data_IF_214810156752
#
_entry.id   IF_214810156752
#
_cell.length_a   1.000
_cell.length_b   1.000
_cell.length_c   1.000
_cell.angle_alpha   90.00
_cell.angle_beta   90.00
_cell.angle_gamma   90.00
#
_symmetry.space_group_name_H-M   'P 1'
#
loop_
_entity.id
_entity.type
_entity.pdbx_description
1 polymer ?
#
# COMPACT_ATOMS: atom_id res chain seq x y z
N UNK A 1 -11.58 -41.64 51.19
CA UNK A 1 -11.34 -41.04 49.61
C UNK A 1 -10.40 -41.90 48.98
N UNK A 2 -10.46 -42.75 48.11
CA UNK A 2 -9.29 -43.45 47.38
C UNK A 2 -8.41 -42.11 46.96
N UNK A 3 -7.32 -42.35 47.24
CA UNK A 3 -6.01 -41.76 46.38
C UNK A 3 -5.99 -41.38 45.13
N UNK A 4 -6.76 -42.33 43.95
CA UNK A 4 -6.80 -42.56 42.53
C UNK A 4 -7.75 -41.42 42.01
N UNK A 5 -8.84 -41.27 43.06
CA UNK A 5 -9.57 -40.31 43.13
C UNK A 5 -9.22 -38.74 43.28
N UNK A 6 -8.43 -38.40 44.28
CA UNK A 6 -8.10 -37.06 44.62
C UNK A 6 -6.99 -36.84 43.25
N UNK A 7 -5.84 -37.63 42.75
CA UNK A 7 -5.03 -37.90 41.43
C UNK A 7 -5.99 -37.27 40.20
N UNK A 8 -7.47 -38.16 40.32
CA UNK A 8 -8.05 -37.64 39.13
C UNK A 8 -8.82 -36.11 39.17
N UNK A 9 -9.21 -36.06 40.21
CA UNK A 9 -10.10 -34.19 40.88
C UNK A 9 -8.64 -33.40 40.39
N UNK A 10 -7.34 -33.22 41.07
CA UNK A 10 -5.81 -32.59 40.75
C UNK A 10 -6.10 -32.19 39.17
N UNK A 11 -5.91 -33.26 38.51
CA UNK A 11 -5.50 -33.80 37.25
C UNK A 11 -6.90 -33.23 35.93
N UNK A 12 -7.87 -32.92 36.53
CA UNK A 12 -9.25 -32.60 35.94
C UNK A 12 -9.01 -30.67 35.76
N UNK A 13 -8.39 -30.41 37.58
CA UNK A 13 -8.42 -29.11 37.98
C UNK A 13 -7.46 -28.75 37.22
N UNK A 14 -6.40 -29.21 36.53
CA UNK A 14 -5.06 -28.59 36.08
C UNK A 14 -5.12 -28.49 34.50
N UNK A 15 -6.09 -29.46 34.21
CA UNK A 15 -6.56 -29.31 32.64
C UNK A 15 -7.87 -27.96 32.18
N UNK A 16 -8.51 -28.03 33.07
CA UNK A 16 -9.34 -26.54 33.37
C UNK A 16 -8.42 -25.60 32.81
N UNK A 17 -7.70 -24.81 34.16
CA UNK A 17 -6.84 -24.19 34.11
C UNK A 17 -5.96 -23.68 33.07
N UNK A 18 -5.26 -24.88 32.52
CA UNK A 18 -4.36 -24.82 31.48
C UNK A 18 -5.60 -24.07 30.45
N UNK A 19 -6.93 -24.84 30.23
CA UNK A 19 -7.74 -24.53 28.79
C UNK A 19 -8.26 -22.84 28.90
N UNK A 20 -8.44 -22.89 30.12
CA UNK A 20 -8.76 -21.58 30.74
C UNK A 20 -7.84 -19.92 29.75
N UNK A 21 -6.43 -20.22 30.31
CA UNK A 21 -5.06 -19.54 30.24
C UNK A 21 -5.25 -20.09 28.72
N UNK A 22 -4.93 -21.04 27.74
CA UNK A 22 -4.85 -21.25 25.90
C UNK A 22 -6.10 -19.86 25.78
N UNK A 23 -7.33 -20.66 26.14
CA UNK A 23 -8.16 -19.44 25.27
C UNK A 23 -8.18 -17.94 25.39
N UNK A 24 -7.47 -17.24 26.99
CA UNK A 24 -7.19 -16.30 26.66
C UNK A 24 -6.64 -15.74 26.03
N UNK A 25 -5.03 -16.13 25.91
CA UNK A 25 -4.14 -16.36 24.66
C UNK A 25 -4.38 -16.22 23.43
N UNK A 26 -4.95 -17.18 23.14
CA UNK A 26 -5.50 -17.37 21.57
C UNK A 26 -6.36 -16.39 21.05
N UNK A 27 -7.86 -15.90 22.31
CA UNK A 27 -8.63 -14.76 21.67
C UNK A 27 -7.26 -13.64 21.56
N UNK A 28 -6.49 -13.15 22.08
CA UNK A 28 -5.99 -11.63 21.83
C UNK A 28 -4.75 -12.29 20.87
N UNK A 29 -4.05 -13.13 20.54
CA UNK A 29 -3.50 -13.53 19.38
C UNK A 29 -4.36 -13.22 17.83
N UNK A 30 -5.88 -13.78 17.96
CA UNK A 30 -6.58 -13.36 17.02
C UNK A 30 -7.38 -11.94 16.98
N UNK A 31 -7.22 -11.07 17.81
CA UNK A 31 -7.85 -9.87 17.75
C UNK A 31 -6.86 -9.20 17.16
N UNK A 32 -5.16 -9.75 17.98
CA UNK A 32 -3.97 -8.89 17.06
C UNK A 32 -3.91 -9.14 15.51
N UNK A 33 -3.89 -10.12 15.34
CA UNK A 33 -3.70 -11.01 13.70
C UNK A 33 -5.06 -10.53 13.06
N UNK A 34 -6.06 -9.76 13.66
CA UNK A 34 -7.61 -9.40 12.73
C UNK A 34 -6.56 -7.96 12.92
N UNK A 35 -6.48 -7.02 13.71
CA UNK A 35 -5.67 -5.67 13.78
C UNK A 35 -4.88 -5.87 12.52
N UNK A 36 -3.61 -6.44 12.55
CA UNK A 36 -2.36 -6.35 11.77
C UNK A 36 -3.01 -6.51 10.49
N UNK A 37 -3.95 -7.55 10.40
CA UNK A 37 -4.77 -7.70 8.92
C UNK A 37 -5.10 -6.22 8.10
N UNK A 38 -6.07 -5.86 9.10
CA UNK A 38 -7.01 -5.02 8.57
C UNK A 38 -5.60 -3.68 8.09
N UNK A 39 -4.54 -3.02 8.64
CA UNK A 39 -3.78 -2.23 8.67
C UNK A 39 -3.23 -2.57 7.38
N UNK A 40 -2.62 -4.19 7.39
CA UNK A 40 -1.88 -4.32 5.65
C UNK A 40 -2.79 -4.02 5.09
N UNK A 41 -4.08 -4.13 4.86
CA UNK A 41 -4.88 -3.76 3.45
C UNK A 41 -5.36 -2.30 3.71
N UNK A 42 -5.16 -1.55 4.92
CA UNK A 42 -5.10 -0.37 4.69
C UNK A 42 -4.21 0.60 3.55
N UNK A 43 -2.96 -0.09 4.09
CA UNK A 43 -1.62 0.25 3.60
C UNK A 43 -0.99 0.04 2.36
N UNK A 44 -2.01 -1.15 1.97
CA UNK A 44 -2.13 -1.70 0.84
C UNK A 44 -2.84 -0.68 -0.69
N UNK A 45 -3.78 -0.23 0.37
CA UNK A 45 -4.79 0.74 -0.59
C UNK A 45 -4.00 2.03 -1.08
N UNK A 46 -3.89 2.44 0.58
CA UNK A 46 -3.05 3.66 0.38
C UNK A 46 -1.72 4.11 -0.47
N UNK A 47 -1.14 2.97 -0.51
CA UNK A 47 0.25 2.48 -1.60
C UNK A 47 -0.32 2.45 -2.92
N UNK A 48 -1.73 1.95 -3.01
CA UNK A 48 -2.29 1.55 -4.32
C UNK A 48 -2.54 3.16 -4.57
N UNK A 49 -3.33 3.92 -4.43
CA UNK A 49 -3.87 5.16 -4.82
C UNK A 49 -2.48 6.17 -4.48
N UNK A 50 -1.80 6.55 -3.67
CA UNK A 50 -0.71 7.13 -3.71
C UNK A 50 0.14 6.73 -5.30
N UNK A 51 0.27 5.59 -5.88
CA UNK A 51 0.99 5.25 -7.01
C UNK A 51 0.71 5.87 -8.06
N UNK A 52 -1.21 5.45 -7.88
CA UNK A 52 -2.46 6.18 -9.23
C UNK A 52 -1.74 7.67 -9.27
N UNK A 53 -1.91 8.18 -7.93
CA UNK A 53 -1.47 10.01 -8.21
C UNK A 53 0.07 10.02 -8.72
N UNK A 54 0.80 9.54 -8.13
CA UNK A 54 2.57 9.84 -9.02
C UNK A 54 2.12 9.37 -10.42
N UNK A 55 1.46 8.17 -11.11
CA UNK A 55 1.65 8.07 -12.08
C UNK A 55 0.76 9.24 -12.93
N UNK A 56 -0.57 9.48 -12.47
CA UNK A 56 -0.85 10.92 -12.73
C UNK A 56 -0.16 11.97 -13.24
N UNK A 57 0.32 12.50 -11.64
CA UNK A 57 1.69 13.20 -12.40
C UNK A 57 2.34 13.52 -12.95
N UNK A 58 2.70 12.22 -12.85
CA UNK A 58 4.07 12.73 -13.70
C UNK A 58 3.89 11.68 -15.26
N UNK A 59 2.43 11.48 -15.57
CA UNK A 59 1.99 11.24 -17.08
C UNK A 59 2.49 12.46 -17.91
N UNK A 60 2.41 12.53 -19.54
CA UNK A 60 2.79 13.31 -20.25
C UNK A 60 1.37 14.24 -19.98
N UNK A 61 0.28 12.70 -20.01
CA UNK A 61 -0.82 13.90 -20.10
C UNK A 61 -1.66 14.89 -19.03
N UNK A 62 -1.40 14.37 -17.86
CA UNK A 62 -1.16 14.79 -16.52
C UNK A 62 -0.94 16.60 -16.70
N UNK A 63 0.71 16.53 -17.28
CA UNK A 63 1.34 17.73 -17.21
C UNK A 63 0.87 18.40 -18.68
N UNK A 64 0.63 17.65 -19.66
CA UNK A 64 -0.55 18.63 -21.15
C UNK A 64 -1.43 19.13 -20.29
N UNK A 65 -2.72 18.97 -19.84
CA UNK A 65 -3.61 19.22 -19.00
C UNK A 65 -3.15 20.39 -18.19
N UNK A 66 -2.14 20.11 -17.07
CA UNK A 66 -1.97 21.43 -16.59
C UNK A 66 -0.90 22.61 -16.78
N UNK A 67 -0.37 22.38 -17.85
CA UNK A 67 0.37 23.44 -18.86
C UNK A 67 -0.76 24.03 -19.75
N UNK A 68 -2.27 23.70 -20.07
CA UNK A 68 -2.91 24.32 -20.84
C UNK A 68 -3.62 25.02 -20.02
N UNK A 69 -4.03 24.64 -18.47
CA UNK A 69 -4.99 25.41 -17.42
C UNK A 69 -3.77 26.65 -17.01
N UNK A 70 -2.29 26.66 -16.94
CA UNK A 70 -1.37 27.22 -16.93
C UNK A 70 -1.18 28.25 -17.85
N UNK A 71 -1.92 28.16 -19.30
CA UNK A 71 -1.93 28.95 -20.32
C UNK A 71 -0.44 28.77 -21.18
N UNK A 72 -0.13 27.61 -21.37
CA UNK A 72 1.01 27.00 -21.99
C UNK A 72 0.47 26.73 -23.39
N UNK A 73 0.66 27.31 -24.08
CA UNK A 73 0.12 26.50 -25.72
C UNK A 73 1.36 25.95 -25.99
N UNK A 74 0.54 24.32 -26.14
CA UNK A 74 1.27 23.11 -27.28
C UNK A 74 2.08 24.45 -28.82
N UNK A 75 3.10 23.46 -28.66
CA UNK A 75 3.89 24.36 -30.10
C UNK A 75 3.10 22.98 -30.98
N UNK A 76 2.58 24.38 -32.25
CA UNK A 76 2.10 23.69 -32.94
C UNK A 76 3.25 22.65 -34.29
N UNK A 77 4.47 23.61 -34.36
CA UNK A 77 5.67 22.77 -34.99
C UNK A 77 6.73 22.70 -34.46
N UNK A 78 6.86 21.24 -34.58
CA UNK A 78 8.20 20.84 -33.97
C UNK A 78 9.01 20.97 -34.68
N UNK A 79 9.72 21.86 -34.46
CA UNK A 79 11.20 21.72 -36.10
C UNK A 79 12.72 21.45 -35.75
N UNK A 80 12.27 20.19 -36.34
CA UNK A 80 13.29 19.05 -36.32
C UNK A 80 14.60 19.79 -37.08
N UNK A 81 15.28 20.59 -36.34
CA UNK A 81 16.64 21.05 -36.75
C UNK A 81 17.74 19.37 -37.25
N UNK A 82 17.55 18.68 -38.02
CA UNK A 82 18.68 18.09 -38.60
C UNK A 82 19.97 18.79 -39.16
N UNK A 83 20.87 18.56 -37.98
CA UNK A 83 22.21 18.73 -38.31
C UNK A 83 22.88 18.55 -39.92
N UNK A 84 22.76 19.14 -40.61
CA UNK A 84 23.60 19.36 -41.83
C UNK A 84 22.61 20.13 -42.93
N UNK A 85 23.29 21.16 -43.22
CA UNK A 85 22.86 21.80 -44.65
C UNK A 85 22.22 23.79 -44.14
N UNK A 86 22.87 24.15 -43.75
CA UNK A 86 23.25 25.38 -44.32
C UNK A 86 22.61 26.27 -45.31
N UNK A 87 22.00 26.72 -44.75
CA UNK A 87 20.57 27.79 -45.47
C UNK A 87 19.98 28.88 -44.13
N UNK A 88 20.80 29.11 -43.43
CA UNK A 88 20.39 30.73 -43.66
C UNK A 88 20.88 31.95 -44.46
N UNK A 89 19.73 32.41 -44.63
CA UNK A 89 19.64 33.31 -46.21
C UNK A 89 20.09 34.73 -45.46
N UNK A 90 21.18 34.98 -46.59
CA UNK A 90 21.43 36.53 -46.69
C UNK A 90 20.52 37.59 -46.15
N UNK A 91 19.69 38.13 -45.22
CA UNK A 91 19.10 39.43 -45.31
C UNK A 91 20.20 40.51 -46.20
N UNK A 92 19.36 41.10 -47.08
CA UNK A 92 19.20 42.50 -47.22
C UNK A 92 19.90 43.64 -46.65
#
# INVERSE_FOLDING_TARGET
MDIRKIILIILVFALISGAVLMTVEMSTLGADAERTSNEEVKLKEENRQLKSMLVEGSSLSGLEKNAEGLGYLKPDYTLYISGKEAYAAKLP
#
